data_IF_034396058210
#
_entry.id   IF_034396058210
#
_cell.length_a   1.000
_cell.length_b   1.000
_cell.length_c   1.000
_cell.angle_alpha   90.00
_cell.angle_beta   90.00
_cell.angle_gamma   90.00
#
_symmetry.space_group_name_H-M   'P 1'
#
loop_
_entity.id
_entity.type
_entity.pdbx_description
1 polymer ?
#
# COMPACT_ATOMS: atom_id res chain seq x y z
N UNK A 1 -45.92 15.44 -64.97
CA UNK A 1 -46.40 15.37 -63.49
C UNK A 1 -46.09 13.56 -63.08
N UNK A 2 -45.71 13.06 -62.06
CA UNK A 2 -45.38 13.60 -60.74
C UNK A 2 -44.15 12.69 -60.63
N UNK A 3 -43.07 13.11 -60.13
CA UNK A 3 -42.02 13.15 -58.92
C UNK A 3 -41.54 11.87 -58.24
N UNK A 4 -40.33 11.69 -58.35
CA UNK A 4 -39.54 11.56 -57.16
C UNK A 4 -39.78 10.67 -56.31
N UNK A 5 -39.32 9.01 -55.61
CA UNK A 5 -38.36 9.15 -54.57
C UNK A 5 -37.28 8.54 -54.51
N UNK A 6 -36.25 8.47 -54.53
CA UNK A 6 -35.07 7.10 -54.34
C UNK A 6 -35.47 6.80 -52.42
N UNK A 7 -35.53 5.73 -52.28
CA UNK A 7 -36.12 5.11 -50.40
C UNK A 7 -34.56 4.89 -50.17
N UNK A 8 -33.04 5.71 -49.64
CA UNK A 8 -32.17 5.14 -49.52
C UNK A 8 -32.87 5.00 -48.06
N UNK A 9 -32.71 3.54 -47.76
CA UNK A 9 -32.94 2.47 -46.19
C UNK A 9 -31.43 3.37 -45.20
N UNK A 10 -31.40 4.54 -44.86
CA UNK A 10 -30.43 4.38 -43.36
C UNK A 10 -30.64 3.42 -42.34
N UNK A 11 -30.34 2.14 -42.38
CA UNK A 11 -30.85 2.01 -41.24
C UNK A 11 -28.96 1.96 -40.06
N UNK A 12 -29.85 2.95 -38.99
CA UNK A 12 -28.93 3.01 -38.17
C UNK A 12 -29.48 2.36 -36.56
N UNK A 13 -28.02 1.51 -36.51
CA UNK A 13 -27.54 1.21 -35.30
C UNK A 13 -27.56 1.29 -34.30
N UNK A 14 -28.67 2.04 -33.29
CA UNK A 14 -27.86 2.53 -32.20
C UNK A 14 -27.26 1.28 -31.61
N UNK A 15 -25.83 1.35 -30.97
CA UNK A 15 -25.15 0.47 -30.03
C UNK A 15 -25.30 1.19 -28.92
N UNK A 16 -26.20 0.64 -28.11
CA UNK A 16 -26.44 1.61 -26.70
C UNK A 16 -25.50 0.84 -25.94
N UNK A 17 -24.45 1.42 -25.80
CA UNK A 17 -22.89 0.92 -24.59
C UNK A 17 -23.65 1.19 -23.02
N UNK A 18 -24.23 -0.17 -22.44
CA UNK A 18 -24.66 0.46 -21.39
C UNK A 18 -23.23 0.24 -20.68
N UNK A 19 -22.42 1.38 -20.08
CA UNK A 19 -21.49 2.00 -19.26
C UNK A 19 -22.05 1.86 -17.98
N UNK A 20 -22.47 0.78 -17.41
CA UNK A 20 -22.24 0.53 -15.81
C UNK A 20 -21.34 1.38 -15.70
N UNK A 21 -21.99 2.80 -14.33
CA UNK A 21 -20.80 3.21 -13.35
C UNK A 21 -20.34 2.35 -12.54
N UNK A 22 -18.96 2.11 -12.17
CA UNK A 22 -18.48 1.29 -11.30
C UNK A 22 -18.83 2.58 -10.01
N UNK A 23 -19.55 1.81 -8.91
CA UNK A 23 -20.17 1.98 -7.77
C UNK A 23 -18.29 2.28 -7.05
N UNK A 24 -17.81 3.22 -6.62
CA UNK A 24 -16.82 3.19 -5.52
C UNK A 24 -17.25 3.49 -4.79
N UNK A 25 -17.69 2.39 -4.02
CA UNK A 25 -18.46 2.53 -2.47
C UNK A 25 -17.48 1.45 -1.42
N UNK A 26 -16.67 0.74 -1.73
CA UNK A 26 -15.89 -0.09 -0.65
C UNK A 26 -14.50 0.37 -0.72
N UNK A 27 -14.19 0.82 -1.51
CA UNK A 27 -12.24 1.03 -0.95
C UNK A 27 -12.14 2.32 -0.23
N UNK A 28 -13.15 3.87 -0.28
CA UNK A 28 -13.02 4.47 0.83
C UNK A 28 -13.12 4.29 1.95
N UNK A 29 -14.12 3.13 2.38
CA UNK A 29 -14.55 2.73 3.56
C UNK A 29 -13.29 2.13 4.59
N UNK A 30 -12.64 1.45 3.61
CA UNK A 30 -11.51 0.10 4.03
C UNK A 30 -10.15 1.32 4.55
N UNK A 31 -10.17 2.31 3.50
CA UNK A 31 -8.77 3.01 4.11
C UNK A 31 -8.82 3.90 4.89
N UNK A 32 -10.35 4.61 4.94
CA UNK A 32 -10.23 6.12 6.34
C UNK A 32 -10.46 5.02 8.06
N UNK A 33 -11.02 3.68 7.46
CA UNK A 33 -11.16 2.66 8.90
C UNK A 33 -9.81 2.44 9.11
N UNK A 34 -8.81 2.13 8.38
CA UNK A 34 -7.16 1.80 8.51
C UNK A 34 -6.35 2.97 8.76
N UNK A 35 -6.66 4.27 8.76
CA UNK A 35 -5.73 5.10 8.48
C UNK A 35 -5.76 5.69 9.88
N UNK A 36 -6.67 5.09 10.99
CA UNK A 36 -6.94 5.56 12.26
C UNK A 36 -6.36 4.10 13.60
N UNK A 37 -6.26 2.98 12.52
CA UNK A 37 -6.06 1.92 13.01
C UNK A 37 -4.24 1.92 13.94
N UNK A 38 -4.30 1.59 14.90
CA UNK A 38 -2.90 1.58 15.65
C UNK A 38 -1.64 0.59 15.25
N UNK A 39 -0.74 1.13 15.12
CA UNK A 39 0.48 0.30 14.81
C UNK A 39 0.84 -0.99 15.68
N UNK A 40 1.60 -1.82 15.36
CA UNK A 40 1.65 -3.36 15.64
C UNK A 40 2.82 -3.33 16.41
N UNK A 41 2.99 -3.58 17.25
CA UNK A 41 4.74 -3.87 17.84
C UNK A 41 4.60 -4.95 18.20
N UNK A 42 6.09 -5.60 17.34
CA UNK A 42 6.29 -6.76 17.31
C UNK A 42 7.95 -7.25 17.96
N UNK A 43 7.47 -7.71 19.20
CA UNK A 43 8.73 -7.78 19.71
C UNK A 43 9.75 -9.54 19.78
N UNK A 44 11.09 -9.10 19.06
CA UNK A 44 11.99 -9.84 18.63
C UNK A 44 13.15 -10.33 19.95
N UNK A 45 13.49 -11.48 19.49
CA UNK A 45 14.33 -12.10 20.43
C UNK A 45 15.27 -12.93 20.13
N UNK A 46 16.13 -12.90 20.05
CA UNK A 46 17.65 -13.88 19.27
C UNK A 46 18.22 -14.71 20.34
N UNK A 47 17.71 -15.90 20.14
CA UNK A 47 18.07 -16.68 21.53
C UNK A 47 19.38 -17.42 21.25
N UNK A 48 20.53 -17.42 20.44
CA UNK A 48 21.95 -17.46 20.41
C UNK A 48 22.24 -16.26 20.94
N UNK A 49 23.19 -16.90 22.11
CA UNK A 49 24.47 -15.52 22.38
C UNK A 49 25.10 -15.18 21.43
N UNK A 50 25.53 -15.57 19.67
CA UNK A 50 26.13 -15.27 18.90
C UNK A 50 25.31 -14.48 18.00
N UNK A 51 24.04 -14.34 18.08
CA UNK A 51 22.91 -13.87 17.01
C UNK A 51 22.56 -12.30 17.59
N UNK A 52 23.13 -11.43 16.70
CA UNK A 52 23.05 -10.11 17.43
C UNK A 52 22.56 -9.44 15.61
N UNK A 53 21.54 -8.54 15.98
CA UNK A 53 21.31 -7.42 15.13
C UNK A 53 21.99 -6.20 15.40
N UNK A 54 23.09 -5.48 15.14
CA UNK A 54 24.08 -4.10 15.34
C UNK A 54 23.78 -4.29 17.00
N UNK A 55 24.32 -5.06 17.36
CA UNK A 55 24.69 -5.61 18.83
C UNK A 55 24.00 -5.94 19.55
N UNK A 56 22.40 -5.89 19.11
CA UNK A 56 21.37 -6.23 19.95
C UNK A 56 20.70 -7.84 19.36
N UNK A 57 20.27 -7.96 20.57
CA UNK A 57 19.46 -9.80 20.55
C UNK A 57 18.13 -9.47 20.86
N UNK A 58 17.83 -8.07 21.17
CA UNK A 58 16.20 -8.15 22.01
C UNK A 58 16.21 -6.65 21.33
N UNK A 59 14.71 -6.64 20.09
CA UNK A 59 14.14 -5.44 19.90
C UNK A 59 12.89 -5.12 19.55
N UNK A 60 12.19 -4.50 19.39
CA UNK A 60 10.91 -3.89 18.63
C UNK A 60 10.81 -4.05 17.25
N UNK A 61 9.62 -4.09 16.63
CA UNK A 61 9.35 -3.34 15.25
C UNK A 61 8.25 -2.55 15.44
N UNK A 62 7.74 -1.84 14.64
CA UNK A 62 6.81 -1.24 14.77
C UNK A 62 6.11 -1.17 13.50
N UNK A 63 5.02 -1.64 13.02
CA UNK A 63 4.08 -2.00 12.16
C UNK A 63 3.06 -1.12 11.90
N UNK A 64 3.00 -0.23 10.86
CA UNK A 64 1.64 0.81 10.96
C UNK A 64 0.51 0.24 9.87
N UNK A 65 -0.57 -0.04 9.50
CA UNK A 65 -1.12 -0.67 8.17
C UNK A 65 -1.48 0.47 7.56
N UNK A 66 -1.18 -0.12 6.03
CA UNK A 66 -1.35 0.92 4.88
C UNK A 66 -2.06 -0.04 3.95
N UNK A 67 -3.41 0.33 3.07
CA UNK A 67 -3.58 0.19 2.28
C UNK A 67 -2.78 -0.14 0.65
N UNK A 68 -2.89 -1.09 0.03
CA UNK A 68 -1.84 -1.01 -1.26
C UNK A 68 -2.32 -0.37 -1.82
N UNK A 69 -1.03 0.19 -2.87
CA UNK A 69 -1.94 0.76 -4.35
C UNK A 69 -3.22 0.28 -5.38
N UNK A 70 -2.86 -0.73 -5.45
CA UNK A 70 -4.08 -1.40 -6.19
C UNK A 70 -5.37 -1.51 -5.20
N UNK A 71 -5.05 -1.41 -3.92
CA UNK A 71 -6.89 -1.44 -2.61
C UNK A 71 -6.96 -2.80 -2.41
N UNK A 72 -6.24 -3.87 -3.02
CA UNK A 72 -6.25 -5.18 -2.62
C UNK A 72 -6.09 -5.49 -1.88
N UNK A 73 -5.09 -5.53 -1.00
CA UNK A 73 -4.68 -6.14 0.28
C UNK A 73 -4.23 -4.41 1.12
N UNK A 74 -3.90 -5.11 3.02
CA UNK A 74 -2.97 -4.06 3.61
C UNK A 74 -2.03 -4.68 3.80
N UNK A 75 -1.17 -3.95 4.00
CA UNK A 75 0.55 -3.77 4.27
C UNK A 75 0.54 -3.36 5.48
N UNK A 76 1.93 -3.24 5.73
CA UNK A 76 2.16 -2.80 7.34
C UNK A 76 3.79 -1.89 6.81
N UNK A 77 3.84 -0.61 7.04
CA UNK A 77 4.72 -0.22 6.81
C UNK A 77 5.69 -0.23 8.11
N UNK A 78 6.99 -0.56 8.22
CA UNK A 78 7.41 -1.28 9.08
C UNK A 78 8.91 -0.28 9.65
N UNK A 79 9.12 -0.12 11.24
CA UNK A 79 10.41 0.51 11.17
C UNK A 79 10.89 -0.33 12.60
N UNK A 80 12.31 -0.36 12.09
CA UNK A 80 13.24 -1.08 13.58
C UNK A 80 14.34 0.06 13.50
N UNK A 81 14.38 0.17 14.44
CA UNK A 81 15.98 1.27 15.07
C UNK A 81 16.67 0.68 15.62
N UNK A 82 18.41 0.28 15.40
CA UNK A 82 19.20 -0.06 16.43
C UNK A 82 20.32 1.14 16.78
N UNK A 83 20.93 1.06 18.04
CA UNK A 83 21.79 2.48 18.35
C UNK A 83 22.71 1.49 19.11
N UNK A 84 23.84 1.87 17.58
CA UNK A 84 25.17 0.68 17.37
C UNK A 84 26.09 1.64 17.73
N UNK A 85 26.94 1.53 18.93
CA UNK A 85 28.01 2.83 19.16
C UNK A 85 27.44 3.81 18.88
N UNK A 86 28.28 4.56 17.84
CA UNK A 86 27.68 6.52 17.84
C UNK A 86 27.08 6.30 16.48
N UNK A 87 26.24 5.03 16.00
CA UNK A 87 25.49 5.12 15.08
C UNK A 87 24.02 4.52 14.96
N UNK A 88 23.22 5.47 14.44
CA UNK A 88 21.95 4.91 14.32
C UNK A 88 21.32 4.55 13.36
N UNK A 89 20.72 3.29 13.28
CA UNK A 89 20.68 2.39 11.72
C UNK A 89 19.01 1.73 12.03
N UNK A 90 18.54 3.02 11.15
CA UNK A 90 17.09 2.36 10.81
C UNK A 90 16.21 1.65 9.56
N UNK A 91 16.10 0.76 9.68
CA UNK A 91 15.45 -0.05 8.82
C UNK A 91 13.95 0.20 8.65
N UNK A 92 13.42 0.47 7.27
CA UNK A 92 11.86 1.24 6.86
C UNK A 92 11.42 0.19 5.83
N UNK A 93 10.41 -0.36 6.15
CA UNK A 93 9.38 -0.53 4.73
C UNK A 93 8.21 -0.33 4.61
N UNK A 94 8.76 0.75 3.20
CA UNK A 94 7.08 1.77 3.37
C UNK A 94 6.65 1.30 1.80
N UNK A 95 5.03 1.02 2.18
CA UNK A 95 4.17 0.56 0.47
C UNK A 95 5.25 -0.77 0.07
N UNK A 96 5.74 -1.08 0.76
CA UNK A 96 6.69 -2.76 0.05
C UNK A 96 7.87 -2.85 -0.29
N UNK A 97 8.34 -1.48 -0.57
CA UNK A 97 9.84 -1.24 -0.67
C UNK A 97 10.76 -0.78 0.47
N UNK A 98 12.01 -1.71 1.01
CA UNK A 98 12.96 -2.07 1.87
C UNK A 98 13.76 -0.44 1.21
N UNK A 99 14.39 0.28 3.10
CA UNK A 99 15.16 1.12 3.08
C UNK A 99 16.26 0.56 4.05
N UNK A 100 17.44 1.56 4.66
CA UNK A 100 18.16 1.31 5.36
C UNK A 100 18.62 3.15 5.66
N UNK A 101 18.28 3.61 6.78
CA UNK A 101 19.06 4.46 6.90
C UNK A 101 20.43 4.57 8.08
N UNK A 102 21.44 5.46 7.99
CA UNK A 102 22.42 5.60 9.13
C UNK A 102 22.33 6.96 9.15
N UNK A 103 22.24 7.42 10.48
CA UNK A 103 22.89 8.86 11.19
C UNK A 103 23.80 8.37 11.97
N UNK A 104 25.48 9.03 12.25
CA UNK A 104 26.17 8.91 12.86
C UNK A 104 25.53 10.23 14.49
N UNK A 105 26.20 9.66 15.12
CA UNK A 105 26.40 10.32 16.44
C UNK A 105 26.70 11.80 16.22
N UNK A 106 25.65 12.82 17.01
CA UNK A 106 26.55 14.21 16.72
C UNK A 106 27.92 14.53 17.61
#
# INVERSE_FOLDING_TARGET
MVSLLRVVVASAVALLAFAQPATPLKTTQVQTSLKNAPSVKVHVTLKRKSMKLHSHSEFDVYATPVVSVNSASVLYDGYATFVDEDKKITYSLVKGAAYLSTKDGD
#
